data_IF_172763439896
#
_entry.id   IF_172763439896
#
_cell.length_a   1.000
_cell.length_b   1.000
_cell.length_c   1.000
_cell.angle_alpha   90.00
_cell.angle_beta   90.00
_cell.angle_gamma   90.00
#
_symmetry.space_group_name_H-M   'P 1'
#
loop_
_entity.id
_entity.type
_entity.pdbx_description
1 polymer ?
#
# COMPACT_ATOMS: atom_id res chain seq x y z
N UNK A 1 15.16 17.88 -0.03
CA UNK A 1 14.34 16.56 -0.78
C UNK A 1 13.02 17.02 -0.60
N UNK A 2 11.80 16.63 -1.11
CA UNK A 2 10.29 16.94 -1.36
C UNK A 2 9.76 15.64 -0.18
N UNK A 3 9.41 16.10 0.69
CA UNK A 3 8.81 14.70 1.52
C UNK A 3 7.50 13.80 0.48
N UNK A 4 7.79 12.98 0.75
CA UNK A 4 6.68 11.99 -0.05
C UNK A 4 5.38 12.15 0.24
N UNK A 5 4.92 12.78 0.96
CA UNK A 5 3.50 13.40 1.32
C UNK A 5 3.36 14.54 0.44
N UNK A 6 4.35 15.26 0.13
CA UNK A 6 4.01 16.52 -0.80
C UNK A 6 3.70 16.18 -2.03
N UNK A 7 3.85 14.62 -2.66
CA UNK A 7 4.08 14.56 -4.11
C UNK A 7 3.38 13.10 -4.30
N UNK A 8 2.97 12.33 -3.46
CA UNK A 8 2.19 10.96 -3.72
C UNK A 8 1.42 11.24 -2.37
N UNK A 9 -0.09 11.02 -3.40
CA UNK A 9 -1.57 10.69 -2.48
C UNK A 9 -2.21 9.48 -3.13
N UNK A 10 -2.88 9.31 -1.86
CA UNK A 10 -3.61 8.08 -2.11
C UNK A 10 -5.09 8.40 -1.46
N UNK A 11 -5.75 8.22 -1.75
CA UNK A 11 -7.36 8.31 -1.71
C UNK A 11 -8.09 7.44 -2.02
N UNK A 12 -9.43 7.25 -1.13
CA UNK A 12 -10.13 6.28 -1.56
C UNK A 12 -12.13 5.90 -1.16
N UNK A 13 -12.89 5.99 -2.07
CA UNK A 13 -14.10 5.52 -1.73
C UNK A 13 -14.54 4.17 -1.62
N UNK A 14 -15.87 4.16 -1.52
CA UNK A 14 -16.43 2.51 -1.00
C UNK A 14 -16.02 1.65 -2.44
N UNK A 15 -15.72 2.17 -3.69
CA UNK A 15 -15.35 1.37 -4.83
C UNK A 15 -14.27 1.38 -5.17
N UNK A 16 -13.05 2.31 -5.15
CA UNK A 16 -12.05 2.35 -5.76
C UNK A 16 -10.96 3.10 -4.88
N UNK A 17 -9.18 2.61 -5.30
CA UNK A 17 -8.65 3.86 -4.70
C UNK A 17 -8.16 4.40 -5.62
N UNK A 18 -7.71 5.32 -5.68
CA UNK A 18 -6.81 6.17 -6.13
C UNK A 18 -5.45 6.91 -5.68
N UNK A 19 -4.55 6.71 -7.19
CA UNK A 19 -3.48 7.21 -6.76
C UNK A 19 -2.91 8.24 -7.80
N UNK A 20 -2.64 9.39 -6.89
CA UNK A 20 -2.23 11.24 -8.22
C UNK A 20 -0.68 11.36 -7.53
N UNK A 21 0.59 10.91 -8.46
CA UNK A 21 1.36 11.00 -8.01
C UNK A 21 2.24 12.42 -8.99
N UNK A 22 2.92 12.74 -8.35
CA UNK A 22 3.61 14.32 -9.03
C UNK A 22 5.11 14.31 -8.47
N UNK A 23 6.17 13.28 -9.18
CA UNK A 23 7.44 13.14 -8.47
C UNK A 23 7.94 14.85 -8.73
N UNK A 24 8.53 15.49 -8.09
CA UNK A 24 9.69 16.46 -8.18
C UNK A 24 10.42 16.57 -9.39
N UNK A 25 10.90 15.57 -9.32
CA UNK A 25 11.95 15.77 -10.92
C UNK A 25 10.95 14.66 -11.53
N UNK A 26 10.09 14.43 -12.14
CA UNK A 26 9.27 13.82 -13.33
C UNK A 26 8.53 13.58 -13.20
N UNK A 27 7.86 13.03 -14.96
CA UNK A 27 6.03 12.90 -15.31
C UNK A 27 5.30 12.45 -13.83
N UNK A 28 3.85 13.46 -13.99
CA UNK A 28 3.13 13.08 -12.83
C UNK A 28 2.61 12.18 -13.20
N UNK A 29 2.13 11.04 -12.61
CA UNK A 29 0.89 10.16 -13.19
C UNK A 29 -0.31 9.75 -12.46
N UNK A 30 -1.75 9.54 -12.45
CA UNK A 30 -2.43 8.96 -11.92
C UNK A 30 -3.12 7.67 -12.37
N UNK A 31 -3.59 6.69 -11.16
CA UNK A 31 -4.43 5.50 -11.89
C UNK A 31 -5.06 5.15 -10.61
N UNK A 32 -5.89 3.99 -10.86
CA UNK A 32 -6.96 3.79 -10.06
C UNK A 32 -7.28 2.12 -9.99
N UNK A 33 -7.73 1.64 -8.66
CA UNK A 33 -7.45 -0.04 -8.53
C UNK A 33 -9.44 -0.07 -8.10
N UNK A 34 -9.60 -1.07 -8.52
CA UNK A 34 -11.18 -1.31 -7.04
C UNK A 34 -10.56 -2.48 -6.35
N UNK A 35 -11.63 -2.07 -5.14
CA UNK A 35 -11.64 -2.72 -3.98
C UNK A 35 -11.90 -4.61 -4.15
N UNK A 36 -12.87 -4.58 -4.78
CA UNK A 36 -13.28 -6.10 -5.49
C UNK A 36 -12.39 -6.66 -5.97
N UNK A 37 -11.40 -6.23 -7.20
CA UNK A 37 -10.30 -6.96 -7.97
C UNK A 37 -9.29 -7.40 -6.66
N UNK A 38 -8.93 -6.48 -5.59
CA UNK A 38 -8.13 -7.00 -4.64
C UNK A 38 -7.98 -8.90 -3.86
N UNK A 39 -6.83 -9.69 -4.28
CA UNK A 39 -7.01 -10.83 -4.35
C UNK A 39 -5.76 -11.23 -3.47
N UNK A 40 -4.87 -10.00 -2.94
CA UNK A 40 -3.96 -10.32 -2.03
C UNK A 40 -2.91 -9.11 -1.84
N UNK A 41 -2.68 -8.71 -0.59
CA UNK A 41 -1.84 -7.31 -0.12
C UNK A 41 -0.74 -8.07 0.63
N UNK A 42 0.47 -7.70 0.74
CA UNK A 42 1.52 -7.66 0.76
C UNK A 42 2.35 -6.60 1.42
N UNK A 43 2.69 -6.46 2.98
CA UNK A 43 3.37 -4.80 3.62
C UNK A 43 4.57 -5.35 3.73
N UNK A 44 5.44 -5.03 3.45
CA UNK A 44 7.03 -4.45 3.19
C UNK A 44 7.56 -3.22 4.56
N UNK A 45 8.49 -3.73 5.14
CA UNK A 45 8.99 -3.19 6.50
C UNK A 45 10.29 -2.80 6.00
N UNK A 46 10.64 -1.47 5.80
CA UNK A 46 11.71 -0.53 5.22
C UNK A 46 12.76 -1.16 6.51
N UNK A 47 13.59 -1.93 5.43
CA UNK A 47 14.84 -2.53 5.93
C UNK A 47 15.66 -1.37 6.77
N UNK A 48 15.50 -0.43 6.33
CA UNK A 48 16.95 0.94 7.26
C UNK A 48 16.01 2.17 7.47
N UNK A 49 16.82 3.33 8.17
CA UNK A 49 15.83 4.39 8.32
C UNK A 49 15.62 5.32 6.78
N UNK A 50 15.90 4.91 5.91
CA UNK A 50 15.76 5.44 4.46
C UNK A 50 14.98 4.68 3.32
N UNK A 51 14.21 3.44 3.94
CA UNK A 51 13.77 2.68 3.13
C UNK A 51 12.23 3.42 4.51
N UNK A 52 11.02 3.07 3.18
CA UNK A 52 9.36 3.15 4.08
C UNK A 52 8.81 1.99 3.74
N UNK A 53 7.81 2.12 4.88
CA UNK A 53 7.22 0.89 4.55
C UNK A 53 6.18 0.93 3.68
N UNK A 54 6.53 0.13 2.83
CA UNK A 54 5.43 -0.11 1.79
C UNK A 54 4.39 -1.40 1.67
N UNK A 55 2.69 -0.94 1.01
CA UNK A 55 2.23 -2.45 0.82
C UNK A 55 1.91 -2.23 -0.66
N UNK A 56 1.87 -3.42 -0.82
CA UNK A 56 1.66 -3.81 -1.99
C UNK A 56 0.48 -4.99 -2.49
N UNK A 57 -0.65 -4.30 -3.15
CA UNK A 57 -1.78 -4.78 -3.66
C UNK A 57 -1.57 -5.30 -5.26
N UNK A 58 -2.12 -6.79 -4.83
CA UNK A 58 -2.51 -7.65 -5.96
C UNK A 58 -3.54 -7.55 -6.94
N UNK A 59 -3.78 -7.71 -7.99
CA UNK A 59 -5.63 -7.60 -8.02
C UNK A 59 -5.31 -8.50 -9.53
N UNK A 60 -6.61 -9.22 -9.88
CA UNK A 60 -6.94 -10.28 -10.92
C UNK A 60 -6.82 -9.63 -11.98
N UNK A 61 -6.14 -8.41 -12.35
CA UNK A 61 -6.51 -7.41 -13.39
C UNK A 61 -5.04 -7.43 -14.20
N UNK A 62 -4.09 -7.97 -13.42
CA UNK A 62 -2.54 -7.65 -14.24
C UNK A 62 -1.99 -8.07 -13.13
N UNK A 63 -0.25 -9.01 -13.56
CA UNK A 63 0.35 -9.38 -13.08
C UNK A 63 1.43 -8.76 -12.20
N UNK A 64 1.64 -7.34 -12.16
CA UNK A 64 2.19 -6.55 -11.35
C UNK A 64 1.54 -6.20 -10.05
N UNK A 65 1.92 -5.70 -9.57
CA UNK A 65 1.04 -4.90 -7.87
C UNK A 65 1.31 -3.77 -8.01
N UNK A 66 -0.18 -3.17 -7.37
CA UNK A 66 0.02 -1.23 -7.08
C UNK A 66 0.89 -1.47 -5.55
N UNK A 67 1.95 -0.54 -5.98
CA UNK A 67 3.26 -0.32 -4.63
C UNK A 67 2.44 0.92 -4.06
N UNK A 68 2.35 0.85 -3.21
CA UNK A 68 2.33 2.02 -2.21
C UNK A 68 3.16 2.33 -0.97
N UNK A 69 3.28 3.25 -0.32
CA UNK A 69 3.95 3.87 0.50
C UNK A 69 3.57 4.51 1.36
N UNK A 70 3.56 3.85 2.91
CA UNK A 70 3.07 4.46 4.31
C UNK A 70 2.86 5.49 4.27
N UNK A 71 3.66 6.38 3.91
CA UNK A 71 4.70 7.59 3.86
C UNK A 71 3.73 8.75 3.07
N UNK A 72 3.16 8.05 1.96
CA UNK A 72 2.26 8.59 1.14
C UNK A 72 1.20 9.60 2.05
N UNK A 73 0.77 10.59 1.26
CA UNK A 73 -0.23 11.66 1.99
C UNK A 73 -1.96 10.42 1.49
N UNK A 74 -2.23 10.34 3.16
CA UNK A 74 -3.47 9.25 2.69
C UNK A 74 -2.93 7.52 3.03
N UNK A 75 -1.31 7.70 2.96
CA UNK A 75 -1.02 6.10 3.08
C UNK A 75 -2.05 5.12 4.41
N UNK A 76 -1.67 5.82 5.69
CA UNK A 76 -2.01 5.13 6.65
C UNK A 76 -3.51 5.13 6.84
N UNK A 77 -4.29 6.16 6.44
CA UNK A 77 -5.71 5.82 6.20
C UNK A 77 -5.92 4.88 5.48
N UNK A 78 -5.32 4.40 4.41
CA UNK A 78 -5.54 3.32 3.69
C UNK A 78 -5.27 2.39 3.92
N UNK A 79 -4.36 1.84 4.84
CA UNK A 79 -3.90 0.56 5.58
C UNK A 79 -4.52 0.34 6.89
N UNK A 80 -5.06 1.41 7.36
CA UNK A 80 -6.53 1.47 8.35
C UNK A 80 -7.41 0.83 7.31
N UNK A 81 -7.96 1.49 6.39
CA UNK A 81 -9.14 0.92 5.72
C UNK A 81 -8.71 -0.75 5.14
N UNK A 82 -7.74 -1.45 4.46
CA UNK A 82 -7.63 -2.10 4.12
C UNK A 82 -7.78 -3.61 5.15
N UNK A 83 -7.42 -3.15 6.52
CA UNK A 83 -7.46 -4.09 7.75
C UNK A 83 -9.25 -4.01 7.78
N UNK A 84 -10.00 -3.06 7.92
CA UNK A 84 -11.27 -2.62 8.12
C UNK A 84 -12.09 -3.53 7.12
N UNK A 85 -11.83 -3.83 5.80
CA UNK A 85 -12.27 -4.44 4.87
C UNK A 85 -11.54 -5.75 4.63
N UNK A 86 -10.76 -6.35 6.21
CA UNK A 86 -10.33 -8.04 6.44
C UNK A 86 -9.56 -8.28 4.80
N UNK A 87 -9.23 -7.74 3.86
CA UNK A 87 -8.32 -7.96 3.45
C UNK A 87 -6.56 -7.95 3.71
N UNK A 88 -6.37 -7.55 4.71
CA UNK A 88 -5.27 -8.08 5.63
C UNK A 88 -5.20 -8.42 7.26
N UNK A 89 -4.90 -9.50 7.24
CA UNK A 89 -5.02 -10.34 8.83
C UNK A 89 -4.21 -9.24 10.11
N UNK A 90 -5.98 -8.42 10.44
CA UNK A 90 -5.10 -7.65 11.87
C UNK A 90 -4.44 -8.06 12.74
N UNK A 91 -4.07 -9.85 13.60
CA UNK A 91 -2.86 -9.74 13.82
C UNK A 91 -1.73 -9.69 13.46
N UNK A 92 -1.46 -9.70 12.11
CA UNK A 92 -0.26 -9.69 11.75
C UNK A 92 0.07 -8.65 11.46
N UNK A 93 -1.10 -7.59 11.01
CA UNK A 93 -0.59 -6.00 10.75
C UNK A 93 -0.07 -5.63 12.73
N UNK A 94 -0.74 -6.11 13.49
CA UNK A 94 -0.04 -5.76 14.80
C UNK A 94 1.21 -6.04 15.37
N UNK A 95 1.26 -7.60 14.67
CA UNK A 95 3.02 -7.64 14.86
C UNK A 95 3.87 -7.33 13.86
N UNK A 96 3.31 -6.74 12.73
CA UNK A 96 4.35 -5.61 12.03
C UNK A 96 4.49 -4.43 12.71
N UNK A 97 3.08 -3.94 13.09
CA UNK A 97 3.29 -2.70 13.88
C UNK A 97 4.55 -2.84 15.30
N UNK A 98 4.45 -4.01 15.81
CA UNK A 98 5.49 -4.30 16.84
C UNK A 98 6.86 -5.08 17.38
N UNK A 99 6.97 -5.08 15.45
CA UNK A 99 8.64 -5.26 15.12
C UNK A 99 9.00 -6.70 14.50
N UNK A 100 7.42 -7.23 14.25
CA UNK A 100 7.73 -8.50 13.10
C UNK A 100 8.69 -8.03 11.60
N UNK A 101 9.33 -7.99 11.25
CA UNK A 101 10.46 -7.96 9.98
C UNK A 101 9.99 -8.55 8.97
N UNK A 102 10.44 -7.81 7.61
CA UNK A 102 10.52 -8.54 6.44
C UNK A 102 8.79 -8.62 5.51
N UNK A 103 8.85 -9.10 4.52
CA UNK A 103 7.79 -8.90 3.84
C UNK A 103 6.44 -9.91 3.82
N UNK A 104 5.95 -9.69 4.87
CA UNK A 104 4.30 -10.55 5.15
C UNK A 104 3.15 -10.42 3.87
N UNK A 105 2.54 -11.45 3.08
CA UNK A 105 1.46 -10.90 2.84
C UNK A 105 0.06 -11.71 3.23
N UNK A 106 -1.24 -11.14 2.62
CA UNK A 106 -2.44 -11.90 2.88
C UNK A 106 -2.98 -11.75 2.00
N UNK A 107 -3.39 -13.12 1.29
CA UNK A 107 -3.92 -14.75 1.99
C UNK A 107 -2.34 -15.16 1.96
N UNK A 108 -1.93 -16.01 3.30
CA UNK A 108 -0.22 -16.76 3.06
C UNK A 108 -0.46 -17.79 1.85
N UNK A 109 0.71 -18.15 1.19
CA UNK A 109 0.95 -18.91 0.18
C UNK A 109 1.20 -18.41 -1.17
N UNK A 110 1.60 -18.94 -2.11
CA UNK A 110 2.07 -18.15 -3.40
C UNK A 110 0.93 -18.16 -4.35
N UNK A 111 0.82 -17.40 -5.13
CA UNK A 111 -0.54 -16.47 -5.47
C UNK A 111 -0.52 -18.07 -6.97
#
# INVERSE_FOLDING_TARGET
>A
MASLSTWYHVSFDDDKIYRDVKPPNGEGWNDQLYWKDIIRVCFKIGEDLFDNDEFYIFTDKQEASYLIPTMADGGADLWGEIINRELFDAELAIKLATGLEGLHCWPEGKL
#
